data_IF_762796757244
#
_entry.id   IF_762796757244
#
_cell.length_a   1.000
_cell.length_b   1.000
_cell.length_c   1.000
_cell.angle_alpha   90.00
_cell.angle_beta   90.00
_cell.angle_gamma   90.00
#
_symmetry.space_group_name_H-M   'P 1'
#
loop_
_entity.id
_entity.type
_entity.pdbx_description
1 polymer ?
#
# COMPACT_ATOMS: atom_id res chain seq x y z
N UNK A 1 20.12 26.35 8.05
CA UNK A 1 19.79 24.79 8.03
C UNK A 1 18.55 24.25 7.92
N UNK A 2 18.35 23.24 7.20
CA UNK A 2 16.88 22.97 7.68
C UNK A 2 16.64 21.57 8.55
N UNK A 3 15.94 21.53 8.83
CA UNK A 3 16.28 20.41 10.30
C UNK A 3 15.70 19.18 10.38
N UNK A 4 15.28 19.09 9.11
CA UNK A 4 14.55 17.99 8.34
C UNK A 4 15.38 16.80 7.82
N UNK A 5 15.51 15.75 7.97
CA UNK A 5 16.16 14.80 7.22
C UNK A 5 16.06 14.60 6.10
N UNK A 6 17.06 14.31 5.15
CA UNK A 6 17.46 14.50 3.86
C UNK A 6 15.95 13.50 2.97
N UNK A 7 15.88 12.53 3.74
CA UNK A 7 14.77 11.47 2.85
C UNK A 7 13.22 12.07 3.37
N UNK A 8 12.68 13.07 4.13
CA UNK A 8 11.73 13.60 4.23
C UNK A 8 11.26 14.58 2.95
N UNK A 9 12.37 15.34 2.43
CA UNK A 9 12.48 16.26 1.70
C UNK A 9 11.88 15.62 -0.27
N UNK A 10 12.27 14.45 -0.21
CA UNK A 10 11.61 13.91 -1.24
C UNK A 10 10.11 14.27 -1.71
N UNK A 11 10.14 15.21 -2.85
CA UNK A 11 8.42 16.04 -3.08
C UNK A 11 7.84 14.89 -4.45
N UNK A 12 8.88 14.17 -5.23
CA UNK A 12 8.69 13.35 -6.60
C UNK A 12 9.47 12.17 -6.25
N UNK A 13 8.38 11.17 -7.01
CA UNK A 13 9.10 9.70 -7.24
C UNK A 13 10.34 9.60 -7.85
N UNK A 14 10.96 9.08 -7.56
CA UNK A 14 12.38 9.50 -8.26
C UNK A 14 12.44 8.80 -9.38
N UNK A 15 13.14 8.99 -10.82
CA UNK A 15 13.28 7.89 -11.63
C UNK A 15 14.54 7.58 -11.94
N UNK A 16 14.62 6.06 -12.16
CA UNK A 16 15.81 5.48 -12.14
C UNK A 16 16.41 4.86 -13.47
N UNK A 17 17.58 4.19 -13.48
CA UNK A 17 17.87 2.94 -14.61
C UNK A 17 16.85 2.46 -14.94
N UNK A 18 16.26 1.72 -14.19
CA UNK A 18 15.11 1.06 -14.80
C UNK A 18 13.26 1.33 -14.42
N UNK A 19 13.18 2.36 -13.84
CA UNK A 19 11.86 3.24 -14.04
C UNK A 19 11.55 3.29 -15.63
N UNK A 20 10.18 2.65 -15.71
CA UNK A 20 9.52 3.03 -16.97
C UNK A 20 9.13 4.65 -17.52
N UNK A 21 9.42 4.81 -18.91
CA UNK A 21 9.34 5.95 -19.44
C UNK A 21 7.82 6.61 -19.70
N UNK A 22 6.97 5.56 -19.22
CA UNK A 22 5.75 6.31 -19.11
C UNK A 22 4.83 4.63 -18.13
N UNK A 23 3.99 5.68 -17.82
CA UNK A 23 3.14 4.96 -16.57
C UNK A 23 1.99 3.76 -17.31
N UNK A 24 2.05 4.23 -18.63
CA UNK A 24 1.21 3.11 -19.32
C UNK A 24 1.82 2.25 -20.41
N UNK A 25 3.12 1.98 -19.92
CA UNK A 25 3.49 1.15 -20.63
C UNK A 25 3.53 -0.05 -20.81
N UNK A 26 2.97 -1.24 -21.66
CA UNK A 26 2.37 -1.95 -21.64
C UNK A 26 3.32 -3.15 -22.16
N UNK A 27 4.29 -2.93 -22.47
CA UNK A 27 6.01 -3.73 -22.92
C UNK A 27 7.13 -3.59 -21.65
N UNK A 28 6.94 -3.09 -20.50
CA UNK A 28 7.93 -2.89 -19.82
C UNK A 28 9.42 -3.78 -20.23
N UNK A 29 10.63 -3.25 -19.64
CA UNK A 29 11.81 -4.10 -19.16
C UNK A 29 11.58 -5.37 -18.27
N UNK A 30 11.83 -6.36 -18.30
CA UNK A 30 12.53 -7.75 -17.20
C UNK A 30 12.74 -7.17 -16.19
N UNK A 31 13.56 -5.94 -16.34
CA UNK A 31 14.02 -5.56 -14.90
C UNK A 31 13.03 -4.59 -14.04
N UNK A 32 12.42 -3.77 -15.28
CA UNK A 32 11.52 -2.95 -14.20
C UNK A 32 9.97 -3.62 -13.86
N UNK A 33 9.65 -4.70 -14.71
CA UNK A 33 8.97 -6.03 -13.79
C UNK A 33 9.53 -7.00 -12.57
N UNK A 34 10.38 -7.02 -12.43
CA UNK A 34 11.44 -7.61 -11.64
C UNK A 34 11.22 -6.88 -10.18
N UNK A 35 11.40 -5.39 -10.59
CA UNK A 35 11.35 -4.34 -8.97
C UNK A 35 9.86 -4.29 -8.76
N UNK A 36 8.72 -4.28 -9.87
CA UNK A 36 7.71 -4.00 -9.52
C UNK A 36 7.09 -4.94 -8.38
N UNK A 37 7.51 -6.26 -8.96
CA UNK A 37 6.95 -7.66 -8.16
C UNK A 37 7.80 -7.84 -6.85
N UNK A 38 8.87 -7.06 -6.70
CA UNK A 38 10.05 -7.04 -5.93
C UNK A 38 8.90 -6.61 -4.81
N UNK A 39 8.89 -4.79 -4.82
CA UNK A 39 8.54 -3.71 -4.14
C UNK A 39 6.70 -4.07 -3.66
N UNK A 40 6.13 -4.93 -4.37
CA UNK A 40 4.74 -5.33 -4.22
C UNK A 40 4.58 -6.17 -3.13
N UNK A 41 5.62 -7.34 -3.19
CA UNK A 41 5.60 -8.53 -2.62
C UNK A 41 6.42 -8.05 -1.03
N UNK A 42 7.29 -7.18 -0.83
CA UNK A 42 7.59 -6.58 0.63
C UNK A 42 6.59 -5.72 0.46
N UNK A 43 5.97 -5.07 0.05
CA UNK A 43 3.92 -4.88 0.92
C UNK A 43 3.72 -5.14 0.72
N UNK A 44 3.04 -6.36 0.36
CA UNK A 44 2.28 -7.71 0.65
C UNK A 44 2.37 -8.35 1.97
N UNK A 45 4.00 -8.55 2.41
CA UNK A 45 4.77 -9.16 3.52
C UNK A 45 4.51 -8.64 4.73
N UNK A 46 4.76 -6.88 4.45
CA UNK A 46 4.44 -5.87 5.40
C UNK A 46 3.46 -5.62 5.96
N UNK A 47 2.46 -5.93 5.26
CA UNK A 47 0.97 -5.79 5.61
C UNK A 47 0.87 -7.20 6.29
N UNK A 48 0.82 -8.41 5.87
CA UNK A 48 1.04 -9.75 6.36
C UNK A 48 1.40 -9.52 8.18
N UNK A 49 2.55 -8.88 7.59
CA UNK A 49 3.12 -8.87 9.46
C UNK A 49 2.42 -7.94 10.55
N UNK A 50 1.67 -6.42 9.81
CA UNK A 50 0.97 -5.93 10.74
C UNK A 50 -0.52 -6.99 10.85
N UNK A 51 -1.02 -7.61 10.02
CA UNK A 51 -1.88 -8.19 10.37
C UNK A 51 -1.89 -9.39 11.73
N UNK A 52 -0.94 -10.10 11.67
CA UNK A 52 -0.30 -11.45 12.50
C UNK A 52 0.19 -10.67 13.84
N UNK A 53 0.31 -9.31 14.28
CA UNK A 53 0.60 -8.33 14.82
C UNK A 53 -0.51 -8.31 15.88
N UNK A 54 -1.66 -8.21 15.40
CA UNK A 54 -2.92 -8.33 16.05
C UNK A 54 -3.16 -7.01 16.67
N UNK A 55 -2.43 -5.77 16.43
CA UNK A 55 -2.29 -4.24 17.53
C UNK A 55 -3.14 -3.67 16.53
N UNK A 56 -3.93 -3.34 15.48
CA UNK A 56 -4.52 -2.90 14.47
C UNK A 56 -4.13 -3.12 13.18
N UNK A 57 -4.90 -2.78 12.26
CA UNK A 57 -4.43 -3.17 10.71
C UNK A 57 -4.42 -1.77 10.27
N UNK A 58 -4.29 -1.64 8.55
CA UNK A 58 -3.52 -0.69 7.62
C UNK A 58 -5.12 -0.40 7.12
N UNK A 59 -5.91 0.76 6.99
CA UNK A 59 -7.21 1.39 6.54
C UNK A 59 -7.70 0.01 5.40
N UNK A 60 -6.69 0.05 4.64
CA UNK A 60 -7.37 -1.02 3.75
C UNK A 60 -7.68 -2.23 3.31
N UNK A 61 -6.74 -2.85 5.32
CA UNK A 61 -7.28 -4.29 5.34
C UNK A 61 -8.40 -4.35 6.52
N UNK A 62 -8.45 -3.03 7.57
CA UNK A 62 -9.67 -2.79 8.55
C UNK A 62 -11.03 -3.20 7.11
N UNK A 63 -10.63 -3.10 6.18
CA UNK A 63 -12.08 -3.07 5.61
C UNK A 63 -12.07 -4.31 4.83
N UNK A 64 -10.53 -4.78 4.08
CA UNK A 64 -10.71 -6.39 3.88
C UNK A 64 -11.05 -7.33 4.52
N UNK A 65 -11.09 -6.86 6.14
CA UNK A 65 -10.79 -8.15 7.01
C UNK A 65 -12.49 -7.87 7.13
N UNK A 66 -12.92 -6.72 7.81
CA UNK A 66 -14.44 -6.42 7.69
C UNK A 66 -15.25 -7.74 6.58
N UNK A 67 -15.21 -7.45 5.40
CA UNK A 67 -15.42 -7.77 4.06
C UNK A 67 -15.20 -9.55 4.46
N UNK A 68 -14.17 -9.73 4.94
CA UNK A 68 -13.61 -11.36 5.37
C UNK A 68 -14.91 -12.16 6.04
N UNK A 69 -14.82 -11.41 7.34
CA UNK A 69 -15.73 -12.08 8.43
C UNK A 69 -16.85 -11.98 7.70
N UNK A 70 -18.02 -10.96 6.85
CA UNK A 70 -19.06 -11.27 6.51
C UNK A 70 -19.35 -12.26 5.42
N UNK A 71 -18.27 -12.23 4.52
CA UNK A 71 -18.16 -13.01 3.60
C UNK A 71 -17.95 -14.39 3.87
N UNK A 72 -17.21 -14.31 4.78
CA UNK A 72 -16.19 -16.08 4.83
C UNK A 72 -15.49 -16.56 3.66
N UNK A 73 -14.76 -15.22 3.48
CA UNK A 73 -13.37 -15.16 3.10
C UNK A 73 -12.31 -15.26 3.31
N UNK A 74 -10.78 -15.52 2.79
CA UNK A 74 -9.46 -15.04 3.22
C UNK A 74 -9.94 -13.50 3.11
N UNK A 75 -8.43 -12.92 3.60
CA UNK A 75 -7.58 -11.45 4.21
C UNK A 75 -7.35 -11.27 2.48
N UNK A 76 -6.98 -12.07 2.14
CA UNK A 76 -5.86 -11.67 0.44
C UNK A 76 -7.18 -11.92 -0.33
N UNK A 77 -7.87 -12.59 -0.11
CA UNK A 77 -9.24 -12.35 -1.10
C UNK A 77 -9.86 -11.33 -1.37
N UNK A 78 -10.38 -11.03 0.08
CA UNK A 78 -11.05 -9.72 0.29
C UNK A 78 -10.59 -8.27 -0.02
N UNK A 79 -8.57 -8.26 -0.08
CA UNK A 79 -8.38 -7.29 -0.58
C UNK A 79 -8.16 -7.24 -1.82
N UNK A 80 -7.91 -8.94 -2.94
CA UNK A 80 -8.19 -8.94 -3.78
C UNK A 80 -10.04 -8.25 -4.30
N UNK A 81 -10.56 -8.51 -3.95
CA UNK A 81 -11.92 -8.20 -4.31
C UNK A 81 -12.32 -6.76 -4.18
N UNK A 82 -11.81 -6.19 -2.67
CA UNK A 82 -11.83 -4.57 -2.15
C UNK A 82 -11.11 -3.77 -3.41
N UNK A 83 -9.88 -4.24 -4.03
CA UNK A 83 -9.25 -3.73 -5.05
C UNK A 83 -9.74 -3.35 -6.41
N UNK A 84 -10.51 -4.56 -6.92
CA UNK A 84 -11.22 -4.62 -8.05
C UNK A 84 -12.31 -3.99 -7.56
N UNK A 85 -13.04 -4.09 -6.45
CA UNK A 85 -14.11 -2.95 -6.56
C UNK A 85 -13.59 -1.29 -6.49
N UNK A 86 -12.54 -1.35 -6.14
CA UNK A 86 -11.65 0.42 -6.02
C UNK A 86 -12.06 0.67 -7.49
N UNK A 87 -11.25 -0.15 -8.87
CA UNK A 87 -11.47 0.02 -10.33
C UNK A 87 -12.40 0.44 -10.87
N UNK A 88 -13.67 -0.09 -10.03
CA UNK A 88 -14.96 0.52 -10.53
C UNK A 88 -15.26 2.00 -10.62
N UNK A 89 -14.95 2.55 -9.32
CA UNK A 89 -14.83 4.05 -9.24
C UNK A 89 -13.73 4.45 -9.98
N UNK A 90 -12.81 3.98 -10.81
CA UNK A 90 -12.33 4.38 -11.86
C UNK A 90 -13.01 4.99 -13.42
N UNK A 91 -13.66 4.10 -13.53
CA UNK A 91 -14.37 4.28 -14.83
C UNK A 91 -15.24 5.97 -14.89
N UNK A 92 -15.64 6.37 -13.90
CA UNK A 92 -16.50 7.68 -13.75
C UNK A 92 -15.06 8.98 -13.54
N UNK A 93 -13.94 8.71 -13.03
CA UNK A 93 -12.86 9.39 -13.09
C UNK A 93 -11.85 9.72 -14.27
N UNK A 94 -12.44 8.62 -14.90
CA UNK A 94 -11.46 8.23 -16.97
C UNK A 94 -10.20 8.17 -16.04
N UNK A 95 -9.70 7.48 -14.99
CA UNK A 95 -8.65 6.62 -14.28
C UNK A 95 -8.26 5.55 -16.09
N UNK A 96 -6.77 5.49 -16.36
CA UNK A 96 -6.73 3.78 -16.74
C UNK A 96 -5.52 3.37 -15.92
N UNK A 97 -6.00 1.77 -15.70
CA UNK A 97 -5.23 0.33 -14.96
C UNK A 97 -3.86 0.57 -16.02
N UNK A 98 -2.78 0.90 -15.66
CA UNK A 98 -1.59 0.26 -16.21
C UNK A 98 -1.18 -1.37 -15.07
N UNK A 99 -0.21 -1.73 -16.10
CA UNK A 99 0.62 -3.09 -15.86
C UNK A 99 0.55 -2.87 -14.53
N UNK A 100 1.47 -2.23 -13.73
CA UNK A 100 1.54 -1.29 -12.55
C UNK A 100 0.20 -2.02 -11.56
N UNK A 101 -0.90 -0.97 -11.96
CA UNK A 101 -2.50 -1.38 -10.99
C UNK A 101 -2.33 -3.08 -11.21
N UNK A 102 -2.47 -3.54 -12.60
CA UNK A 102 -2.56 -5.00 -12.28
C UNK A 102 -2.10 -5.70 -11.55
N UNK A 103 -0.58 -5.81 -11.48
CA UNK A 103 0.28 -6.40 -10.37
C UNK A 103 -0.20 -6.25 -9.53
N UNK A 104 -0.11 -4.77 -9.13
CA UNK A 104 -0.52 -4.36 -7.38
C UNK A 104 -1.81 -5.10 -6.74
N UNK A 105 -3.19 -5.48 -7.38
CA UNK A 105 -4.17 -6.20 -7.14
C UNK A 105 -3.59 -7.74 -6.53
N UNK A 106 -3.23 -7.99 -8.15
CA UNK A 106 -2.43 -9.67 -7.93
C UNK A 106 -1.52 -9.97 -6.56
N UNK A 107 -0.59 -9.19 -6.87
CA UNK A 107 0.85 -9.75 -6.26
C UNK A 107 0.70 -9.17 -4.62
N UNK A 108 0.34 -8.24 -4.89
CA UNK A 108 -0.14 -8.08 -2.76
C UNK A 108 -1.55 -8.78 -2.23
N UNK A 109 -2.30 -9.25 -2.59
CA UNK A 109 -3.39 -9.87 -2.43
C UNK A 109 -3.06 -11.34 -2.25
N UNK A 110 -1.42 -11.98 -3.23
CA UNK A 110 -1.27 -13.17 -3.18
C UNK A 110 -0.13 -13.34 -2.40
N UNK A 111 0.31 -12.23 -1.72
CA UNK A 111 1.73 -11.97 -1.15
C UNK A 111 0.91 -12.08 0.10
N UNK A 112 0.04 -11.76 0.80
CA UNK A 112 -1.07 -11.69 2.28
C UNK A 112 -1.31 -13.08 2.23
N UNK A 113 -2.09 -13.66 1.22
CA UNK A 113 -2.45 -14.73 2.04
C UNK A 113 -1.47 -16.03 1.62
N UNK A 114 -0.30 -15.82 0.55
CA UNK A 114 0.70 -16.74 0.99
C UNK A 114 1.43 -16.72 2.56
N UNK A 115 1.95 -15.44 2.20
CA UNK A 115 1.85 -15.36 4.01
C UNK A 115 1.49 -15.40 5.28
N UNK A 116 0.05 -15.49 5.23
CA UNK A 116 -0.77 -15.89 6.47
C UNK A 116 -0.90 -17.38 6.22
N UNK A 117 -0.76 -18.05 5.62
CA UNK A 117 -0.80 -19.67 5.20
C UNK A 117 0.69 -20.39 5.71
N UNK A 118 1.74 -18.86 4.82
CA UNK A 118 3.08 -20.09 5.18
C UNK A 118 3.84 -19.94 6.73
N UNK A 119 3.71 -18.66 7.66
CA UNK A 119 4.17 -18.25 8.68
C UNK A 119 2.71 -17.60 9.83
N UNK A 120 2.97 -18.13 11.01
CA UNK A 120 2.47 -17.67 12.32
C UNK A 120 3.27 -16.87 13.07
N UNK A 121 3.32 -15.45 13.22
CA UNK A 121 4.07 -14.48 13.98
C UNK A 121 3.23 -14.39 15.53
N UNK A 122 2.03 -14.99 15.53
CA UNK A 122 1.29 -14.82 16.59
C UNK A 122 2.18 -14.80 17.97
N UNK A 123 1.94 -14.08 19.05
CA UNK A 123 2.77 -14.09 20.13
C UNK A 123 1.44 -13.40 21.49
N UNK A 124 1.73 -13.75 22.92
CA UNK A 124 1.12 -12.92 23.68
C UNK A 124 1.81 -11.84 23.66
N UNK A 125 2.83 -11.41 23.66
CA UNK A 125 3.91 -10.16 23.80
C UNK A 125 2.90 -8.82 23.66
N UNK A 126 2.45 -7.79 23.77
CA UNK A 126 2.24 -6.81 23.27
C UNK A 126 3.54 -5.87 22.59
N UNK A 127 4.96 -6.23 23.30
CA UNK A 127 5.42 -5.57 23.24
C UNK A 127 6.40 -6.53 22.16
N UNK A 128 6.42 -7.30 21.25
CA UNK A 128 6.93 -8.11 20.41
C UNK A 128 5.76 -7.85 19.01
N UNK A 129 4.53 -7.90 19.63
CA UNK A 129 3.67 -7.60 18.72
C UNK A 129 3.61 -5.88 18.49
N UNK A 130 3.67 -4.79 18.78
CA UNK A 130 4.56 -3.73 18.44
C UNK A 130 5.77 -3.84 17.98
N UNK A 131 6.41 -4.16 17.81
CA UNK A 131 7.83 -4.49 16.93
C UNK A 131 7.31 -5.02 15.61
N UNK A 132 6.64 -6.13 16.00
CA UNK A 132 6.29 -6.98 14.23
C UNK A 132 5.76 -5.86 13.64
N UNK A 133 4.53 -5.19 13.91
CA UNK A 133 3.43 -4.34 13.58
C UNK A 133 4.14 -3.20 12.83
N UNK A 134 5.23 -2.59 13.76
CA UNK A 134 6.20 -1.01 13.34
C UNK A 134 6.87 -1.56 12.36
N UNK A 135 7.93 -3.00 12.12
CA UNK A 135 8.37 -3.73 11.08
C UNK A 135 7.53 -3.92 9.74
N UNK A 136 6.39 -4.45 10.28
CA UNK A 136 5.32 -4.39 8.93
C UNK A 136 4.98 -2.75 8.02
N UNK A 137 4.85 -1.63 8.81
CA UNK A 137 4.88 -0.30 8.14
C UNK A 137 5.84 0.15 7.36
N UNK A 138 7.22 -0.29 8.10
CA UNK A 138 8.29 0.71 7.81
C UNK A 138 8.48 -0.62 6.12
N UNK A 139 8.09 -1.92 6.39
CA UNK A 139 8.09 -2.76 4.84
C UNK A 139 7.15 -2.22 3.62
N UNK A 140 6.01 -1.84 4.23
CA UNK A 140 4.70 -1.47 3.32
C UNK A 140 5.62 -0.37 3.07
N UNK A 141 6.06 0.67 3.90
CA UNK A 141 6.49 2.10 3.06
C UNK A 141 7.96 2.14 2.08
N UNK A 142 8.81 0.67 2.33
CA UNK A 142 9.64 0.60 1.47
C UNK A 142 9.64 -0.18 -0.03
N UNK A 143 8.60 -1.33 -0.02
CA UNK A 143 7.62 -2.07 -0.69
C UNK A 143 7.46 -0.64 -1.74
N UNK A 144 6.37 0.01 -0.95
CA UNK A 144 5.55 1.51 -1.86
C UNK A 144 6.92 2.13 -2.61
N UNK A 145 8.18 2.46 -1.92
CA UNK A 145 8.92 3.34 -2.46
C UNK A 145 9.46 2.73 -4.14
N UNK A 146 9.98 1.23 -4.42
CA UNK A 146 9.89 0.66 -4.94
C UNK A 146 9.24 0.62 -6.21
N UNK A 147 8.21 0.19 -5.48
CA UNK A 147 6.86 -0.13 -6.84
C UNK A 147 6.55 1.14 -7.65
N UNK A 148 6.38 2.03 -6.51
CA UNK A 148 6.07 3.59 -7.50
C UNK A 148 7.13 3.89 -8.36
N UNK A 149 8.58 3.82 -8.31
CA UNK A 149 9.99 4.47 -8.70
C UNK A 149 9.81 2.86 -10.03
N UNK A 150 8.74 2.07 -10.43
CA UNK A 150 8.91 1.27 -11.37
C UNK A 150 7.76 2.09 -12.95
N UNK A 151 7.09 3.02 -12.28
CA UNK A 151 6.21 3.92 -12.55
C UNK A 151 5.63 3.07 -14.13
N UNK A 152 4.67 2.48 -13.66
CA UNK A 152 4.04 1.29 -14.62
C UNK A 152 2.62 1.61 -13.88
N UNK A 153 1.99 2.60 -13.68
CA UNK A 153 0.72 3.01 -12.89
C UNK A 153 0.84 2.91 -11.69
N UNK A 154 -0.23 4.11 -11.20
CA UNK A 154 -0.44 3.54 -9.69
C UNK A 154 -1.33 2.59 -9.28
N UNK A 155 -0.88 2.24 -7.85
CA UNK A 155 -2.05 1.18 -7.52
C UNK A 155 -3.49 1.87 -7.57
N UNK A 156 -4.35 0.74 -7.41
CA UNK A 156 -5.70 0.65 -6.99
C UNK A 156 -6.11 2.28 -6.19
N UNK A 157 -5.68 2.30 -5.16
CA UNK A 157 -6.15 3.08 -3.99
C UNK A 157 -5.21 4.39 -4.24
N UNK A 158 -4.44 4.66 -5.19
CA UNK A 158 -3.11 5.80 -5.34
C UNK A 158 -3.93 6.41 -6.12
N UNK A 159 -4.46 5.61 -7.47
CA UNK A 159 -5.14 6.41 -8.63
C UNK A 159 -6.94 6.94 -8.49
N UNK A 160 -7.43 6.22 -7.47
CA UNK A 160 -8.96 6.78 -6.90
C UNK A 160 -8.43 7.94 -5.93
N UNK A 161 -7.31 8.29 -5.42
CA UNK A 161 -7.21 9.73 -4.54
C UNK A 161 -7.01 10.68 -5.72
N UNK A 162 -5.76 10.16 -6.80
CA UNK A 162 -5.90 11.49 -7.75
C UNK A 162 -6.79 11.47 -8.71
N UNK A 163 -7.69 10.54 -9.09
CA UNK A 163 -8.75 10.85 -9.64
C UNK A 163 -9.91 11.48 -9.42
N UNK A 164 -9.98 11.47 -7.63
CA UNK A 164 -11.06 12.54 -6.97
C UNK A 164 -10.15 13.39 -6.54
N UNK A 165 -9.02 14.09 -6.45
CA UNK A 165 -8.60 15.00 -6.32
C UNK A 165 -8.36 16.32 -7.84
N UNK A 166 -8.22 15.80 -9.11
CA UNK A 166 -8.53 15.98 -10.23
C UNK A 166 -10.00 16.82 -10.45
N UNK A 167 -10.76 15.56 -10.02
CA UNK A 167 -12.34 15.96 -10.28
C UNK A 167 -12.91 17.18 -8.88
N UNK A 168 -12.25 17.07 -7.86
CA UNK A 168 -12.92 17.95 -7.22
C UNK A 168 -12.14 19.64 -6.53
N UNK A 169 -10.52 19.09 -7.20
CA UNK A 169 -9.99 20.21 -6.93
C UNK A 169 -9.43 20.70 -5.72
N UNK A 170 -9.50 19.65 -4.55
CA UNK A 170 -9.52 19.91 -3.48
C UNK A 170 -7.88 19.31 -3.26
N UNK A 171 -7.24 19.85 -2.36
CA UNK A 171 -5.66 18.80 -2.00
C UNK A 171 -5.87 17.74 -1.79
N UNK A 172 -5.04 16.87 -2.27
CA UNK A 172 -4.33 15.62 -2.56
C UNK A 172 -5.10 14.82 -1.14
N UNK A 173 -3.96 15.92 -0.08
CA UNK A 173 -4.05 15.20 1.55
C UNK A 173 -5.49 15.16 1.71
N UNK A 174 -6.42 16.11 1.88
CA UNK A 174 -7.79 15.98 2.62
C UNK A 174 -8.44 15.15 1.59
N UNK A 175 -8.26 14.68 0.62
CA UNK A 175 -9.45 13.93 -0.58
C UNK A 175 -8.81 12.04 -0.32
N UNK A 176 -7.16 12.16 0.13
CA UNK A 176 -6.24 11.10 1.07
C UNK A 176 -7.47 10.69 2.61
N UNK A 177 -7.53 11.63 3.24
CA UNK A 177 -7.79 11.37 4.56
C UNK A 177 -9.29 11.37 4.75
N UNK A 178 -9.90 11.81 3.94
CA UNK A 178 -11.49 11.12 3.72
C UNK A 178 -11.58 9.96 3.39
N UNK A 179 -11.03 9.48 2.04
CA UNK A 179 -11.01 8.25 1.55
C UNK A 179 -10.62 7.17 2.59
N UNK A 180 -9.18 7.23 3.57
CA UNK A 180 -8.25 7.08 4.29
C UNK A 180 -9.61 6.65 6.12
N UNK A 181 -10.38 7.79 6.40
CA UNK A 181 -11.25 7.69 7.12
C UNK A 181 -12.64 7.25 7.25
N UNK A 182 -12.81 7.03 5.54
CA UNK A 182 -14.20 6.55 5.34
C UNK A 182 -13.83 4.74 5.10
N UNK A 183 -13.05 4.16 4.55
CA UNK A 183 -12.40 3.05 4.69
C UNK A 183 -12.42 2.02 5.90
N UNK A 184 -11.47 2.89 6.91
CA UNK A 184 -11.39 2.55 8.33
C UNK A 184 -12.86 2.56 9.11
N UNK A 185 -13.42 3.63 8.48
CA UNK A 185 -15.53 3.27 9.07
C UNK A 185 -15.98 2.10 8.83
N UNK A 186 -16.10 2.30 7.70
CA UNK A 186 -16.62 0.94 7.12
C UNK A 186 -16.20 -0.28 7.40
N UNK A 187 -15.05 -0.66 7.38
CA UNK A 187 -14.19 -1.26 7.67
C UNK A 187 -14.69 -1.89 9.00
N UNK A 188 -14.52 -0.98 10.13
CA UNK A 188 -14.85 -1.48 11.37
C UNK A 188 -16.17 -1.54 11.68
N UNK A 189 -16.93 -0.85 10.76
CA UNK A 189 -18.59 -1.18 11.21
C UNK A 189 -18.66 -3.48 10.67
N UNK A 190 -18.05 -3.42 9.81
CA UNK A 190 -18.37 -4.66 9.53
C UNK A 190 -17.25 -5.38 10.42
N UNK A 191 -17.02 -4.90 11.10
CA UNK A 191 -15.72 -5.59 12.35
C UNK A 191 -14.79 -5.90 12.19
N UNK A 192 -14.06 -4.66 11.39
CA UNK A 192 -12.63 -5.03 11.34
C UNK A 192 -11.63 -4.37 11.98
N UNK A 193 -10.76 -4.98 12.20
CA UNK A 193 -9.82 -4.30 13.75
C UNK A 193 -9.49 -2.99 13.52
N UNK A 194 -9.34 -2.23 13.99
CA UNK A 194 -8.98 -1.06 14.61
C UNK A 194 -8.02 -0.78 15.94
N UNK A 195 -6.88 -0.37 16.14
CA UNK A 195 -6.09 -0.20 17.35
C UNK A 195 -4.61 0.82 17.05
N UNK A 196 -3.87 0.50 17.80
CA UNK A 196 -2.58 1.16 17.56
C UNK A 196 -1.81 1.16 16.10
N UNK A 197 -1.48 -0.43 16.08
CA UNK A 197 -1.55 -0.31 14.57
C UNK A 197 -2.14 0.16 13.34
N UNK A 198 -3.34 0.83 13.30
CA UNK A 198 -3.74 1.22 12.33
C UNK A 198 -3.24 2.89 12.90
N UNK A 199 -3.12 3.40 13.52
CA UNK A 199 -2.53 4.46 13.98
C UNK A 199 -1.10 5.21 13.73
N UNK A 200 -0.07 3.79 13.71
CA UNK A 200 0.86 3.62 13.66
C UNK A 200 1.40 3.84 11.61
N UNK A 201 0.58 2.99 11.29
CA UNK A 201 0.37 3.22 10.18
C UNK A 201 -0.09 4.46 9.37
N UNK A 202 -0.99 4.60 10.11
CA UNK A 202 -1.42 6.26 9.42
C UNK A 202 -0.93 7.85 9.84
N UNK A 203 0.26 7.53 10.44
CA UNK A 203 1.51 8.39 10.83
C UNK A 203 2.76 7.96 10.44
N UNK A 204 2.70 6.57 10.20
CA UNK A 204 4.11 6.36 9.87
C UNK A 204 4.75 5.48 8.65
N UNK A 205 3.41 5.64 7.69
CA UNK A 205 3.56 5.16 6.33
C UNK A 205 4.16 6.35 5.39
N UNK A 206 4.06 7.37 5.63
CA UNK A 206 4.09 8.62 5.00
C UNK A 206 5.82 8.71 4.99
N UNK A 207 6.09 9.11 6.10
CA UNK A 207 7.90 8.68 6.23
C UNK A 207 8.71 7.40 6.09
N UNK A 208 7.96 6.22 6.21
CA UNK A 208 8.62 5.02 5.57
C UNK A 208 8.40 4.64 3.88
N UNK A 209 7.36 5.78 3.22
CA UNK A 209 7.66 5.86 2.22
C UNK A 209 8.98 6.67 1.31
N UNK A 210 8.96 7.80 2.20
CA UNK A 210 9.85 8.78 1.62
C UNK A 210 11.22 8.13 1.71
N UNK A 211 11.51 7.49 2.87
CA UNK A 211 12.28 6.74 3.26
C UNK A 211 12.66 5.45 2.05
N UNK A 212 12.39 4.85 1.78
CA UNK A 212 11.85 3.51 0.63
C UNK A 212 12.52 4.39 -0.49
N UNK A 213 11.35 5.70 -1.52
CA UNK A 213 12.03 6.50 -2.43
C UNK A 213 13.37 7.20 -2.14
N UNK A 214 14.01 7.25 -1.43
CA UNK A 214 15.48 8.09 -0.70
C UNK A 214 16.29 7.16 -1.03
N UNK A 215 16.37 5.38 -0.17
CA UNK A 215 17.16 4.54 -0.64
C UNK A 215 17.21 4.24 -1.70
N UNK A 216 15.99 4.10 -3.04
CA UNK A 216 16.23 3.65 -3.97
C UNK A 216 16.33 4.62 -5.04
N UNK A 217 17.05 6.06 -4.94
CA UNK A 217 17.31 7.43 -5.06
C UNK A 217 18.72 7.18 -5.69
N UNK A 218 19.22 6.59 -3.80
CA UNK A 218 20.82 6.81 -3.83
C UNK A 218 21.48 5.73 -4.27
N UNK A 219 20.67 4.25 -4.13
CA UNK A 219 21.22 3.10 -4.59
C UNK A 219 21.10 3.00 -6.40
N UNK A 220 20.41 3.54 -7.49
CA UNK A 220 20.21 3.44 -8.41
C UNK A 220 20.00 4.89 -9.58
N UNK A 221 21.02 5.46 -8.61
CA UNK A 221 21.70 7.33 -9.07
C UNK A 221 22.27 6.83 -10.41
#
# INVERSE_FOLDING_TARGET
MSILPEFLRIKNVPTVSWSSDQPLNFKPKIKTLFFLVLGLTIFGFGESLLIHSAIGLSPWVVLAEGLAINFRWSIGFAMFASSVGVLLFWLPLKQQPGVGTILNIIVIAGTIELSMYLFDFSTDSNFINLIVGSVGVVLVGFGSGIYLTANLGPGPRDGLMTGLQRVTQYPIAWVRVCIEVSVVGVGWILGGTVGVGTLLFAFGIGPAVALGLYLVAKVYK
#
